data_IF_319211371811
#
_entry.id   IF_319211371811
#
_cell.length_a   1.000
_cell.length_b   1.000
_cell.length_c   1.000
_cell.angle_alpha   90.00
_cell.angle_beta   90.00
_cell.angle_gamma   90.00
#
_symmetry.space_group_name_H-M   'P 1'
#
loop_
_entity.id
_entity.type
_entity.pdbx_description
1 polymer ?
#
# COMPACT_ATOMS: atom_id res chain seq x y z
N UNK A 1 -26.61 34.40 52.54
CA UNK A 1 -25.74 34.22 52.34
C UNK A 1 -25.01 32.95 52.01
N UNK A 2 -25.04 32.88 50.81
CA UNK A 2 -24.06 33.02 49.36
C UNK A 2 -22.59 32.53 49.50
N UNK A 3 -23.17 31.68 47.88
CA UNK A 3 -22.33 31.60 47.12
C UNK A 3 -20.61 31.95 46.61
N UNK A 4 -19.97 30.90 46.29
CA UNK A 4 -19.22 30.96 45.13
C UNK A 4 -19.04 29.33 44.38
N UNK A 5 -19.81 29.69 43.21
CA UNK A 5 -19.37 28.68 42.28
C UNK A 5 -17.80 28.97 41.66
N UNK A 6 -17.16 28.76 40.98
CA UNK A 6 -16.56 28.39 39.61
C UNK A 6 -16.48 27.59 38.89
N UNK A 7 -16.36 27.20 38.05
CA UNK A 7 -16.38 26.25 37.03
C UNK A 7 -15.00 26.48 36.39
N UNK A 8 -14.29 25.09 35.81
CA UNK A 8 -14.27 25.17 34.46
C UNK A 8 -12.26 24.99 34.29
N UNK A 9 -12.53 24.17 33.38
CA UNK A 9 -11.40 23.56 31.96
C UNK A 9 -10.41 22.77 32.92
N UNK A 10 -10.75 21.41 32.13
CA UNK A 10 -9.42 19.98 31.92
C UNK A 10 -10.14 19.36 30.38
N UNK A 11 -10.93 20.21 29.90
CA UNK A 11 -11.40 19.34 28.89
C UNK A 11 -10.41 19.02 27.67
N UNK A 12 -9.90 17.62 27.48
CA UNK A 12 -9.07 16.61 27.13
C UNK A 12 -9.21 17.17 25.51
N UNK A 13 -8.45 18.14 24.52
CA UNK A 13 -8.35 18.28 23.62
C UNK A 13 -7.27 17.73 22.59
N UNK A 14 -6.53 16.90 23.69
CA UNK A 14 -4.92 16.59 22.55
C UNK A 14 -4.79 15.74 22.00
N UNK A 15 -5.91 14.47 21.71
CA UNK A 15 -5.59 13.09 20.98
C UNK A 15 -5.75 13.69 19.37
N UNK A 16 -6.86 14.51 19.11
CA UNK A 16 -7.25 15.13 17.79
C UNK A 16 -6.30 16.15 16.76
N UNK A 17 -5.65 16.68 17.65
CA UNK A 17 -4.60 17.44 16.58
C UNK A 17 -3.71 17.02 16.42
N UNK A 18 -2.91 16.07 17.18
CA UNK A 18 -2.03 14.83 16.77
C UNK A 18 -2.36 14.31 15.67
N UNK A 19 -3.40 13.83 15.56
CA UNK A 19 -3.72 13.01 14.23
C UNK A 19 -4.25 13.81 12.86
N UNK A 20 -4.76 14.81 13.33
CA UNK A 20 -4.60 16.01 12.28
C UNK A 20 -2.63 16.38 11.39
N UNK A 21 -2.24 16.76 12.99
CA UNK A 21 -0.89 16.95 11.98
C UNK A 21 -0.15 15.67 11.71
N UNK A 22 -0.22 14.97 11.70
CA UNK A 22 0.09 13.36 11.32
C UNK A 22 -0.43 13.19 9.87
N UNK A 23 -1.70 13.41 9.79
CA UNK A 23 -2.10 13.31 8.52
C UNK A 23 -1.79 14.89 7.27
N UNK A 24 -1.64 15.57 7.77
CA UNK A 24 -1.25 16.50 6.94
C UNK A 24 0.45 16.38 6.43
N UNK A 25 1.00 15.45 7.89
CA UNK A 25 2.30 15.68 7.30
C UNK A 25 2.75 14.53 6.28
N UNK A 26 2.00 13.52 6.42
CA UNK A 26 1.58 12.30 4.63
C UNK A 26 0.91 12.74 3.66
N UNK A 27 0.35 13.53 3.91
CA UNK A 27 -0.15 14.49 2.69
C UNK A 27 0.84 14.85 1.73
N UNK A 28 1.77 15.97 2.36
CA UNK A 28 2.63 16.81 2.03
C UNK A 28 4.10 15.83 1.46
N UNK A 29 4.33 14.66 2.40
CA UNK A 29 5.53 13.73 1.72
C UNK A 29 5.16 13.03 0.56
N UNK A 30 3.56 12.77 0.58
CA UNK A 30 2.84 12.06 -0.92
C UNK A 30 2.98 13.22 -1.80
N UNK A 31 2.55 14.45 -1.89
CA UNK A 31 2.57 15.33 -2.61
C UNK A 31 4.03 15.33 -3.21
N UNK A 32 5.28 15.41 -2.63
CA UNK A 32 6.39 15.31 -2.71
C UNK A 32 6.65 14.27 -3.35
N UNK A 33 6.59 13.21 -3.24
CA UNK A 33 6.47 11.93 -4.06
C UNK A 33 5.76 12.07 -5.11
N UNK A 34 5.20 12.93 -5.74
CA UNK A 34 4.07 12.84 -6.56
C UNK A 34 4.58 13.93 -7.73
N UNK A 35 5.28 14.67 -7.16
CA UNK A 35 6.32 16.18 -8.17
C UNK A 35 7.35 15.28 -8.10
N UNK A 36 8.08 14.98 -7.75
CA UNK A 36 9.21 14.13 -8.05
C UNK A 36 9.30 13.23 -8.97
N UNK A 37 8.31 12.09 -9.21
CA UNK A 37 7.81 11.20 -10.10
C UNK A 37 7.53 12.05 -11.33
N UNK A 38 6.51 13.28 -11.11
CA UNK A 38 6.30 14.37 -12.27
C UNK A 38 7.71 14.32 -13.08
N UNK A 39 8.30 14.91 -12.36
CA UNK A 39 9.80 15.88 -12.92
C UNK A 39 10.32 14.95 -13.46
N UNK A 40 10.62 14.01 -12.75
CA UNK A 40 11.36 12.50 -13.59
C UNK A 40 10.99 11.77 -14.61
N UNK A 41 9.52 11.95 -15.06
CA UNK A 41 9.23 11.31 -16.31
C UNK A 41 9.03 12.54 -17.44
N UNK A 42 8.83 13.66 -17.03
CA UNK A 42 9.67 14.86 -17.80
C UNK A 42 10.75 14.98 -18.25
N UNK A 43 11.15 14.79 -17.33
CA UNK A 43 13.27 14.58 -17.91
C UNK A 43 13.28 13.23 -18.91
N UNK A 44 12.67 11.85 -18.23
CA UNK A 44 12.60 10.92 -19.73
C UNK A 44 11.74 10.65 -20.46
N UNK A 45 10.94 12.16 -20.98
CA UNK A 45 10.23 11.91 -22.47
C UNK A 45 10.88 13.04 -23.92
N UNK A 46 11.85 13.64 -22.76
CA UNK A 46 13.06 14.47 -23.88
C UNK A 46 14.50 13.92 -23.20
N UNK A 47 14.81 13.08 -22.90
CA UNK A 47 16.57 12.71 -22.53
C UNK A 47 17.47 13.17 -23.14
N UNK A 48 18.38 14.11 -22.46
CA UNK A 48 19.42 14.64 -23.14
C UNK A 48 20.69 13.80 -23.03
N UNK A 49 20.87 13.46 -23.97
CA UNK A 49 21.96 12.49 -24.19
C UNK A 49 23.37 12.85 -24.43
N UNK A 50 24.49 12.27 -23.57
CA UNK A 50 25.50 12.66 -23.91
C UNK A 50 25.99 12.30 -25.18
N UNK A 51 27.01 13.43 -25.83
CA UNK A 51 27.26 12.62 -26.97
C UNK A 51 28.49 12.17 -27.07
N UNK A 52 28.41 11.44 -28.41
CA UNK A 52 29.73 10.35 -28.57
C UNK A 52 30.84 10.60 -28.02
N UNK A 53 31.66 12.06 -28.06
CA UNK A 53 32.96 12.42 -27.06
C UNK A 53 32.82 12.14 -25.55
N UNK A 54 32.20 12.42 -24.98
CA UNK A 54 31.77 11.54 -23.70
C UNK A 54 32.02 10.18 -23.36
N UNK A 55 30.66 10.09 -24.20
CA UNK A 55 30.68 7.87 -23.81
C UNK A 55 32.11 7.47 -23.97
N UNK A 56 32.97 8.06 -24.69
CA UNK A 56 33.84 7.66 -25.23
C UNK A 56 35.65 8.09 -24.53
N UNK A 57 35.24 9.04 -23.07
CA UNK A 57 35.72 9.32 -21.36
C UNK A 57 35.26 8.47 -20.63
N UNK A 58 34.37 7.92 -20.52
CA UNK A 58 33.95 6.87 -19.64
C UNK A 58 34.44 5.25 -19.70
N UNK A 59 34.38 4.58 -18.82
CA UNK A 59 34.77 2.95 -18.45
C UNK A 59 34.32 2.05 -19.07
N UNK A 60 34.95 2.00 -20.09
CA UNK A 60 34.02 0.60 -20.94
C UNK A 60 34.51 -0.58 -21.20
N UNK A 61 35.38 -1.01 -19.78
CA UNK A 61 36.10 -2.15 -19.17
C UNK A 61 34.72 -2.99 -19.36
N UNK A 62 35.11 -4.30 -19.59
CA UNK A 62 34.09 -5.35 -19.11
C UNK A 62 33.85 -5.62 -17.45
N UNK A 63 35.46 -5.68 -16.96
CA UNK A 63 35.06 -5.82 -15.33
C UNK A 63 34.43 -4.77 -14.59
N UNK A 64 34.54 -3.51 -14.83
CA UNK A 64 33.73 -1.91 -14.39
C UNK A 64 32.07 -2.37 -14.66
N UNK A 65 31.97 -2.74 -15.80
CA UNK A 65 30.08 -2.89 -16.31
C UNK A 65 29.66 -4.42 -15.90
N UNK A 66 30.60 -5.22 -15.95
CA UNK A 66 29.95 -6.43 -14.94
C UNK A 66 29.27 -6.11 -13.73
N UNK A 67 30.61 -5.48 -13.12
CA UNK A 67 29.89 -5.12 -12.04
C UNK A 67 28.70 -4.25 -11.04
N UNK A 68 28.74 -3.23 -12.15
CA UNK A 68 27.19 -2.45 -12.38
C UNK A 68 26.41 -3.35 -12.71
N UNK A 69 26.76 -4.08 -13.86
CA UNK A 69 25.46 -4.93 -14.19
C UNK A 69 25.21 -5.84 -13.19
N UNK A 70 26.09 -6.51 -12.20
CA UNK A 70 25.87 -7.03 -10.76
C UNK A 70 25.07 -6.29 -9.56
N UNK A 71 25.26 -5.04 -9.52
CA UNK A 71 24.65 -4.27 -8.68
C UNK A 71 23.28 -4.08 -8.94
N UNK A 72 23.30 -3.41 -10.09
CA UNK A 72 21.60 -3.84 -10.78
C UNK A 72 20.94 -4.72 -10.48
N UNK A 73 21.18 -6.12 -10.45
CA UNK A 73 20.13 -7.26 -10.12
C UNK A 73 19.85 -7.22 -8.38
N UNK A 74 20.62 -6.65 -7.47
CA UNK A 74 20.42 -6.72 -6.19
C UNK A 74 20.22 -4.84 -5.75
N UNK A 75 19.33 -3.95 -6.35
CA UNK A 75 19.13 -2.57 -6.17
C UNK A 75 18.56 -2.33 -4.99
N UNK A 76 18.75 -1.42 -3.57
CA UNK A 76 18.19 -1.23 -2.72
C UNK A 76 18.29 0.42 -2.32
N UNK A 77 17.83 0.66 -1.23
CA UNK A 77 17.73 2.37 -0.65
C UNK A 77 19.33 2.36 -0.51
N UNK A 78 20.22 1.14 0.56
CA UNK A 78 21.54 1.70 1.17
C UNK A 78 22.37 1.96 0.09
N UNK A 79 22.37 1.40 -1.25
CA UNK A 79 23.15 1.38 -1.76
C UNK A 79 23.06 2.39 -2.76
N UNK A 80 22.30 2.86 -2.96
CA UNK A 80 21.70 3.74 -4.08
C UNK A 80 22.50 4.82 -4.62
N UNK A 81 23.27 5.74 -3.54
CA UNK A 81 24.34 6.68 -3.87
C UNK A 81 25.47 6.17 -4.53
N UNK A 82 26.20 4.92 -4.10
CA UNK A 82 27.39 4.35 -4.63
C UNK A 82 26.94 4.03 -6.13
N UNK A 83 25.53 3.43 -6.22
CA UNK A 83 24.99 2.51 -7.54
C UNK A 83 25.36 4.12 -8.36
N UNK A 84 24.90 5.13 -8.53
CA UNK A 84 24.61 6.48 -8.95
C UNK A 84 25.40 6.75 -9.13
N UNK A 85 26.78 6.77 -8.49
CA UNK A 85 27.82 7.35 -8.75
C UNK A 85 28.75 5.84 -9.30
N UNK A 86 28.83 4.80 -9.61
CA UNK A 86 29.12 3.90 -10.57
C UNK A 86 28.98 4.26 -11.88
N UNK A 87 27.18 3.88 -12.22
CA UNK A 87 26.71 4.26 -13.23
C UNK A 87 26.91 5.82 -14.05
N UNK A 88 27.16 6.51 -13.94
CA UNK A 88 27.98 7.62 -14.07
C UNK A 88 29.56 7.77 -14.89
N UNK A 89 30.07 6.92 -14.29
CA UNK A 89 31.58 6.58 -14.81
C UNK A 89 32.02 5.68 -15.91
N UNK A 90 30.60 4.88 -16.26
CA UNK A 90 30.48 3.48 -17.03
C UNK A 90 30.04 3.76 -18.62
N UNK A 91 30.25 3.21 -19.56
CA UNK A 91 29.85 3.54 -20.78
C UNK A 91 29.21 1.83 -20.59
N UNK A 92 27.94 2.02 -20.45
CA UNK A 92 27.42 0.42 -20.93
C UNK A 92 26.64 0.21 -21.89
N UNK A 93 27.05 1.02 -23.00
CA UNK A 93 26.05 0.84 -24.37
C UNK A 93 26.58 -0.19 -25.11
N UNK A 94 27.73 -1.15 -24.93
CA UNK A 94 27.33 -2.38 -25.46
C UNK A 94 27.08 -3.70 -24.72
N UNK A 95 26.32 -3.35 -23.32
CA UNK A 95 25.97 -4.25 -22.35
C UNK A 95 24.70 -4.25 -21.86
N UNK A 96 23.54 -3.28 -22.52
CA UNK A 96 22.47 -2.91 -22.75
C UNK A 96 21.45 -3.87 -22.37
N UNK A 97 21.53 -4.99 -23.22
CA UNK A 97 20.34 -6.17 -23.18
C UNK A 97 20.67 -6.90 -21.39
N UNK A 98 21.91 -7.15 -21.29
CA UNK A 98 22.27 -7.68 -19.86
C UNK A 98 21.76 -6.81 -18.60
N UNK A 99 22.16 -5.14 -18.46
CA UNK A 99 21.86 -4.02 -18.24
C UNK A 99 20.05 -4.26 -17.56
N UNK A 100 19.08 -4.59 -18.82
CA UNK A 100 18.16 -4.48 -18.89
C UNK A 100 17.65 -5.94 -18.23
N UNK A 101 18.02 -6.86 -18.69
CA UNK A 101 17.67 -8.39 -17.86
C UNK A 101 18.11 -8.40 -16.10
N UNK A 102 19.21 -8.16 -15.99
CA UNK A 102 19.76 -7.93 -14.35
C UNK A 102 18.76 -7.00 -13.91
N UNK A 103 18.15 -6.06 -14.54
CA UNK A 103 17.08 -5.15 -14.03
C UNK A 103 15.28 -5.98 -13.48
N UNK A 104 14.91 -6.73 -14.65
CA UNK A 104 13.93 -6.92 -14.60
C UNK A 104 14.27 -8.60 -13.95
N UNK A 105 15.27 -8.92 -13.61
CA UNK A 105 15.56 -10.34 -12.75
C UNK A 105 15.54 -9.55 -11.37
N UNK A 106 15.67 -8.20 -11.06
CA UNK A 106 15.90 -7.80 -9.84
C UNK A 106 14.56 -7.91 -8.93
N UNK A 107 15.01 -8.37 -7.54
CA UNK A 107 13.89 -8.63 -5.88
C UNK A 107 13.71 -7.77 -5.48
N UNK A 108 13.18 -6.91 -5.41
CA UNK A 108 12.47 -5.53 -5.13
C UNK A 108 11.91 -6.05 -3.98
N UNK A 109 12.15 -5.48 -2.87
CA UNK A 109 11.15 -5.26 -1.35
C UNK A 109 10.17 -3.78 -1.55
N UNK A 110 9.33 -3.69 -1.12
CA UNK A 110 8.38 -2.35 -1.21
C UNK A 110 9.29 -1.34 -0.89
N UNK A 111 10.07 -1.29 -0.02
CA UNK A 111 11.00 -0.01 0.41
C UNK A 111 12.26 0.29 -0.73
N UNK A 112 12.50 -1.03 -1.15
CA UNK A 112 13.54 -0.70 -2.53
C UNK A 112 13.01 0.22 -4.08
N UNK A 113 11.73 0.32 -3.90
CA UNK A 113 10.82 0.84 -5.20
C UNK A 113 11.16 1.67 -5.88
N UNK A 114 11.41 2.88 -4.46
CA UNK A 114 11.85 4.31 -4.73
C UNK A 114 13.30 4.15 -5.01
N UNK A 115 14.07 3.78 -5.04
CA UNK A 115 15.63 3.84 -5.30
C UNK A 115 15.37 2.87 -6.16
N UNK A 116 15.06 1.82 -6.96
CA UNK A 116 14.53 0.85 -7.98
C UNK A 116 14.55 2.43 -9.15
N UNK A 117 13.61 2.98 -8.89
CA UNK A 117 12.59 3.86 -9.76
C UNK A 117 13.41 5.42 -10.21
N UNK A 118 14.52 6.04 -9.17
CA UNK A 118 15.41 6.68 -9.32
C UNK A 118 16.59 6.66 -10.13
N UNK A 119 17.18 5.51 -9.88
CA UNK A 119 18.31 4.17 -10.62
C UNK A 119 17.95 4.17 -12.15
N UNK A 120 16.91 3.99 -11.98
CA UNK A 120 15.91 3.28 -13.44
C UNK A 120 15.75 4.53 -14.66
N UNK A 121 15.07 5.67 -13.64
CA UNK A 121 14.95 6.72 -14.33
C UNK A 121 16.10 8.14 -14.53
N UNK A 122 17.17 7.83 -13.81
CA UNK A 122 18.41 8.04 -14.36
C UNK A 122 19.22 7.85 -15.48
N UNK A 123 19.18 6.02 -15.40
CA UNK A 123 20.18 5.34 -16.19
C UNK A 123 19.75 4.84 -17.69
N UNK A 124 17.81 5.05 -17.72
CA UNK A 124 17.12 4.72 -18.94
C UNK A 124 17.71 5.68 -20.25
N UNK A 125 17.92 7.26 -19.69
CA UNK A 125 17.90 8.37 -20.66
C UNK A 125 19.22 8.03 -21.03
N UNK A 126 19.96 8.42 -20.59
CA UNK A 126 21.59 8.61 -20.27
C UNK A 126 22.64 7.70 -20.99
N UNK A 127 22.26 6.53 -20.72
CA UNK A 127 23.16 4.84 -21.27
C UNK A 127 22.56 4.01 -21.78
N UNK A 128 21.44 4.19 -22.39
CA UNK A 128 20.11 2.81 -23.07
C UNK A 128 19.67 3.78 -24.46
N UNK A 129 20.00 3.59 -25.19
CA UNK A 129 18.86 4.24 -26.32
C UNK A 129 17.93 3.14 -26.66
N UNK A 130 16.81 3.30 -25.36
CA UNK A 130 15.61 2.68 -24.92
C UNK A 130 14.67 3.59 -25.97
N UNK A 131 13.93 2.67 -26.99
CA UNK A 131 13.00 2.61 -27.98
C UNK A 131 11.85 3.67 -27.18
N UNK A 132 11.71 4.96 -27.53
CA UNK A 132 10.58 6.17 -27.05
C UNK A 132 9.61 5.34 -27.20
N UNK A 133 8.84 4.35 -27.80
CA UNK A 133 8.04 3.32 -27.85
C UNK A 133 7.93 2.72 -26.19
N UNK A 134 9.00 2.29 -25.96
CA UNK A 134 8.64 1.51 -24.49
C UNK A 134 8.98 2.48 -23.22
N UNK A 135 9.22 3.76 -23.61
CA UNK A 135 8.56 5.14 -22.32
C UNK A 135 7.20 5.00 -22.35
N UNK A 136 6.96 5.14 -24.30
CA UNK A 136 5.50 5.95 -24.36
C UNK A 136 4.60 4.43 -23.89
N UNK A 137 5.08 2.84 -24.03
CA UNK A 137 4.15 2.11 -23.13
C UNK A 137 4.35 1.79 -21.83
N UNK A 138 4.94 2.59 -20.96
CA UNK A 138 4.76 2.75 -19.63
C UNK A 138 3.91 4.13 -19.26
N UNK A 139 3.36 4.40 -20.12
CA UNK A 139 2.35 5.21 -20.29
C UNK A 139 1.07 4.88 -19.79
N UNK A 140 0.22 5.10 -18.68
CA UNK A 140 -1.18 4.75 -18.52
C UNK A 140 -2.07 5.25 -19.12
N UNK A 141 -2.63 4.54 -20.01
CA UNK A 141 -3.81 5.34 -20.83
C UNK A 141 -5.27 5.41 -19.76
N UNK A 142 -5.47 6.68 -20.11
CA UNK A 142 -7.24 6.54 -20.06
C UNK A 142 -7.75 5.80 -19.87
N UNK A 143 -7.93 4.50 -21.09
CA UNK A 143 -8.14 3.05 -20.79
C UNK A 143 -7.98 2.01 -19.81
N UNK A 144 -6.83 2.10 -20.04
CA UNK A 144 -6.03 1.13 -18.89
C UNK A 144 -6.45 1.16 -17.40
N UNK A 145 -6.24 3.21 -17.14
CA UNK A 145 -6.94 3.28 -15.92
C UNK A 145 -8.22 3.11 -15.79
N UNK A 146 -9.07 3.46 -16.74
CA UNK A 146 -10.87 2.83 -16.57
C UNK A 146 -10.56 1.25 -16.11
N UNK A 147 -9.59 0.33 -16.83
CA UNK A 147 -9.83 -1.27 -16.67
C UNK A 147 -9.49 -1.15 -15.39
N UNK A 148 -8.57 -0.87 -14.32
CA UNK A 148 -7.46 -1.09 -13.32
C UNK A 148 -8.76 -0.40 -12.54
N UNK A 149 -9.93 0.67 -12.77
CA UNK A 149 -10.49 1.30 -11.68
C UNK A 149 -12.10 0.30 -11.89
N UNK A 150 -12.34 -0.38 -12.84
CA UNK A 150 -12.88 -1.03 -12.96
C UNK A 150 -12.72 -2.81 -11.70
N UNK A 151 -11.62 -3.33 -12.03
CA UNK A 151 -11.11 -4.53 -11.71
C UNK A 151 -11.08 -4.17 -10.13
N UNK A 152 -10.50 -2.91 -9.44
CA UNK A 152 -10.34 -2.63 -7.72
C UNK A 152 -11.96 -2.32 -7.56
N UNK A 153 -13.15 -1.95 -8.31
CA UNK A 153 -14.21 -2.15 -7.81
C UNK A 153 -14.98 -3.76 -7.80
N UNK A 154 -14.83 -4.03 -8.74
CA UNK A 154 -14.90 -5.89 -8.69
C UNK A 154 -14.62 -6.66 -7.52
N UNK A 155 -13.20 -6.13 -7.34
CA UNK A 155 -12.83 -6.73 -6.29
C UNK A 155 -13.26 -5.73 -4.41
N UNK A 156 -13.56 -4.93 -4.59
CA UNK A 156 -14.21 -4.25 -3.54
C UNK A 156 -15.43 -5.15 -2.95
N UNK A 157 -15.75 -5.17 -4.62
CA UNK A 157 -17.50 -5.88 -3.96
C UNK A 157 -17.66 -6.95 -3.70
N UNK A 158 -16.76 -8.04 -4.33
CA UNK A 158 -16.28 -8.98 -3.70
C UNK A 158 -16.16 -9.23 -2.22
N UNK A 159 -15.13 -8.37 -2.12
CA UNK A 159 -14.85 -8.56 -0.53
C UNK A 159 -15.87 -7.83 0.29
N UNK A 160 -16.76 -6.84 -0.02
CA UNK A 160 -18.23 -6.78 0.59
C UNK A 160 -19.11 -7.58 0.85
N UNK A 161 -19.51 -8.70 -0.56
CA UNK A 161 -20.38 -9.71 -0.32
C UNK A 161 -19.38 -11.37 0.14
N UNK A 162 -18.11 -10.90 0.49
CA UNK A 162 -17.57 -11.84 1.65
C UNK A 162 -17.85 -11.68 2.72
N UNK A 163 -17.80 -10.31 3.32
CA UNK A 163 -17.64 -10.07 4.97
C UNK A 163 -19.41 -9.93 5.01
N UNK A 164 -20.20 -9.97 4.50
CA UNK A 164 -21.25 -10.06 4.84
C UNK A 164 -21.79 -11.20 5.03
N UNK A 165 -21.20 -12.21 3.91
CA UNK A 165 -21.29 -13.68 4.22
C UNK A 165 -20.88 -14.43 5.71
N UNK A 166 -19.75 -13.57 5.98
CA UNK A 166 -19.02 -13.89 7.20
C UNK A 166 -19.85 -13.49 8.15
N UNK A 167 -20.45 -12.49 8.34
CA UNK A 167 -21.66 -11.50 9.24
C UNK A 167 -22.46 -12.60 9.18
N UNK A 168 -23.04 -12.82 8.58
CA UNK A 168 -24.24 -13.90 8.37
C UNK A 168 -24.01 -15.00 9.09
N UNK A 169 -22.90 -16.21 8.75
CA UNK A 169 -22.55 -17.10 9.64
C UNK A 169 -21.93 -16.69 11.23
N UNK A 170 -21.39 -15.94 11.31
CA UNK A 170 -21.19 -15.61 12.79
C UNK A 170 -22.65 -15.11 13.53
N UNK A 171 -23.79 -14.51 12.76
CA UNK A 171 -24.72 -14.30 13.53
C UNK A 171 -25.70 -15.58 13.89
N UNK A 172 -25.25 -16.68 12.79
CA UNK A 172 -25.94 -17.95 12.80
C UNK A 172 -25.50 -18.75 13.95
N UNK A 173 -24.12 -18.86 14.35
CA UNK A 173 -23.46 -19.39 15.45
C UNK A 173 -23.54 -18.83 16.49
N UNK A 174 -24.02 -17.51 16.59
CA UNK A 174 -24.79 -17.11 17.90
C UNK A 174 -26.05 -17.57 18.31
N UNK A 175 -26.22 -17.47 17.16
CA UNK A 175 -27.77 -17.95 17.47
C UNK A 175 -27.81 -19.61 17.97
N UNK A 176 -27.50 -20.39 17.25
CA UNK A 176 -26.64 -21.96 17.80
C UNK A 176 -26.19 -22.12 18.92
N UNK A 177 -25.38 -21.05 19.66
CA UNK A 177 -24.97 -20.71 20.61
C UNK A 177 -25.48 -21.04 21.94
N UNK A 178 -26.77 -19.72 21.53
CA UNK A 178 -27.59 -19.22 22.73
C UNK A 178 -28.30 -20.79 22.64
N UNK A 179 -29.01 -21.27 21.86
CA UNK A 179 -29.82 -22.70 22.10
C UNK A 179 -29.39 -23.53 22.53
N UNK A 180 -28.19 -23.85 22.24
CA UNK A 180 -26.66 -24.61 23.05
C UNK A 180 -26.79 -24.61 24.32
N UNK A 181 -26.61 -23.46 24.40
CA UNK A 181 -26.57 -22.96 25.95
C UNK A 181 -27.68 -23.10 26.88
N UNK A 182 -28.92 -22.64 26.20
CA UNK A 182 -29.88 -23.02 27.09
C UNK A 182 -30.37 -24.32 27.00
N UNK A 183 -29.73 -25.21 26.17
CA UNK A 183 -30.46 -26.84 26.55
C UNK A 183 -29.39 -27.82 27.26
N UNK A 184 -27.72 -27.31 27.12
CA UNK A 184 -26.79 -28.26 27.90
C UNK A 184 -25.99 -27.71 28.63
N UNK A 185 -26.53 -25.97 29.05
CA UNK A 185 -25.45 -25.35 29.85
C UNK A 185 -24.12 -24.47 29.08
N UNK A 186 -23.72 -25.21 28.58
CA UNK A 186 -22.10 -25.07 28.01
C UNK A 186 -21.87 -24.85 26.08
N UNK A 187 -21.59 -23.94 25.69
CA UNK A 187 -20.67 -24.82 23.82
C UNK A 187 -19.61 -25.40 24.47
N UNK A 188 -19.57 -26.81 23.01
CA UNK A 188 -18.26 -27.52 22.89
C UNK A 188 -17.19 -26.26 22.30
N UNK A 189 -15.61 -26.66 23.01
CA UNK A 189 -14.91 -26.03 22.31
C UNK A 189 -14.54 -26.25 20.92
N UNK A 190 -15.10 -27.02 20.20
CA UNK A 190 -14.95 -26.95 18.60
C UNK A 190 -15.42 -25.51 18.12
N UNK A 191 -16.82 -25.45 18.72
CA UNK A 191 -17.74 -24.13 18.68
C UNK A 191 -16.99 -23.03 18.46
N UNK A 192 -16.51 -22.87 19.77
CA UNK A 192 -15.58 -21.75 20.24
C UNK A 192 -13.96 -21.11 19.30
N UNK A 193 -13.83 -22.76 19.12
CA UNK A 193 -12.41 -22.29 18.24
C UNK A 193 -13.14 -21.99 16.71
N UNK A 194 -14.31 -22.79 16.10
CA UNK A 194 -14.35 -22.44 15.00
C UNK A 194 -15.60 -21.21 14.85
N UNK A 195 -15.79 -20.35 15.78
CA UNK A 195 -16.26 -19.17 16.16
C UNK A 195 -14.96 -17.97 15.89
N UNK A 196 -13.93 -18.35 16.90
CA UNK A 196 -12.61 -17.48 16.84
C UNK A 196 -11.96 -17.30 15.58
N UNK A 197 -12.39 -18.32 14.53
CA UNK A 197 -11.52 -18.37 13.24
C UNK A 197 -11.95 -17.57 12.60
N UNK A 198 -13.47 -17.83 12.07
CA UNK A 198 -14.24 -16.79 11.46
C UNK A 198 -14.30 -15.33 11.81
N UNK A 199 -14.19 -15.19 13.22
CA UNK A 199 -14.54 -14.10 13.71
C UNK A 199 -13.07 -12.93 13.89
N UNK A 200 -12.18 -13.79 13.29
CA UNK A 200 -10.26 -13.00 13.26
C UNK A 200 -10.81 -13.24 11.95
N UNK A 201 -11.10 -13.34 10.69
CA UNK A 201 -11.14 -13.35 9.40
C UNK A 201 -11.93 -12.50 8.56
N UNK A 202 -13.08 -12.11 9.73
CA UNK A 202 -13.92 -11.05 9.29
C UNK A 202 -13.57 -9.75 9.80
N UNK A 203 -12.68 -9.41 10.98
CA UNK A 203 -11.99 -8.72 11.54
C UNK A 203 -11.03 -8.17 10.27
N UNK A 204 -9.95 -9.16 9.59
CA UNK A 204 -9.46 -9.15 9.01
C UNK A 204 -10.20 -8.32 7.75
N UNK A 205 -10.85 -8.98 6.78
CA UNK A 205 -11.54 -8.83 5.66
C UNK A 205 -11.82 -6.86 5.97
N UNK A 206 -12.77 -7.20 7.42
CA UNK A 206 -13.28 -5.38 7.46
C UNK A 206 -12.53 -4.29 7.29
N UNK A 207 -11.36 -4.72 8.33
CA UNK A 207 -9.55 -3.65 7.64
C UNK A 207 -9.32 -3.18 6.77
N UNK A 208 -9.23 -4.58 5.87
CA UNK A 208 -8.91 -4.47 4.41
C UNK A 208 -10.21 -3.91 3.74
N UNK A 209 -11.42 -3.79 3.62
CA UNK A 209 -12.60 -2.87 3.38
C UNK A 209 -12.07 -1.95 3.73
N UNK A 210 -12.26 -1.35 4.99
CA UNK A 210 -11.72 0.07 5.29
C UNK A 210 -10.50 0.64 4.45
N UNK A 211 -9.80 -0.13 4.55
CA UNK A 211 -8.45 0.47 3.54
C UNK A 211 -8.79 0.66 2.07
N UNK A 212 -9.47 -0.29 1.55
CA UNK A 212 -9.94 -0.58 -0.06
C UNK A 212 -10.45 0.84 -0.28
N UNK A 213 -11.77 1.29 0.79
CA UNK A 213 -12.64 2.08 0.55
C UNK A 213 -11.87 3.49 0.23
N UNK A 214 -10.97 3.64 1.42
CA UNK A 214 -10.11 5.01 1.43
C UNK A 214 -9.23 4.64 0.60
N UNK A 215 -8.71 4.02 -0.65
CA UNK A 215 -7.83 4.04 -1.59
C UNK A 215 -8.69 4.19 -3.03
N UNK A 216 -10.08 3.63 -3.19
CA UNK A 216 -11.00 3.77 -4.21
C UNK A 216 -11.70 5.43 -4.63
N UNK A 217 -12.45 5.57 -3.11
CA UNK A 217 -13.65 6.60 -3.10
C UNK A 217 -13.23 7.73 -3.04
N UNK A 218 -11.83 8.46 -2.81
CA UNK A 218 -11.46 9.62 -3.39
C UNK A 218 -12.32 10.31 -1.60
N UNK A 219 -12.06 10.66 -0.53
CA UNK A 219 -12.70 11.40 0.65
C UNK A 219 -14.47 11.16 0.28
N UNK A 220 -15.11 10.47 0.80
CA UNK A 220 -16.52 10.44 1.29
C UNK A 220 -17.53 9.84 0.38
N UNK A 221 -17.76 8.64 0.29
CA UNK A 221 -19.20 7.81 -0.35
C UNK A 221 -19.97 7.25 0.82
N UNK A 222 -21.24 8.00 0.94
CA UNK A 222 -22.03 6.88 1.78
C UNK A 222 -22.51 5.95 1.74
N UNK A 223 -21.29 4.71 1.87
CA UNK A 223 -21.11 2.95 1.82
C UNK A 223 -22.01 2.53 3.77
N UNK A 224 -22.94 2.60 3.47
CA UNK A 224 -23.10 1.96 4.94
C UNK A 224 -22.20 0.74 5.48
N UNK A 225 -22.03 1.82 6.64
CA UNK A 225 -20.92 0.70 7.52
C UNK A 225 -21.90 -0.66 7.99
N UNK A 226 -21.58 -1.91 7.96
CA UNK A 226 -21.77 -2.67 8.65
C UNK A 226 -20.95 -2.60 9.80
N UNK A 227 -21.65 -2.42 10.93
CA UNK A 227 -21.11 -2.25 12.71
C UNK A 227 -20.53 -3.61 12.69
N UNK A 228 -19.28 -3.57 13.83
CA UNK A 228 -18.24 -4.74 13.91
C UNK A 228 -19.10 -5.69 14.58
N UNK A 229 -18.87 -6.69 14.53
CA UNK A 229 -19.79 -8.05 15.56
C UNK A 229 -18.63 -7.85 16.72
N UNK A 230 -19.53 -7.91 17.56
CA UNK A 230 -18.91 -7.69 19.19
C UNK A 230 -19.82 -8.65 19.39
N UNK A 231 -19.14 -9.76 19.95
CA UNK A 231 -19.08 -10.92 21.54
C UNK A 231 -20.00 -10.30 22.75
N UNK A 232 -19.53 -9.03 22.83
CA UNK A 232 -19.77 -8.11 24.24
C UNK A 232 -21.69 -7.61 23.79
N UNK A 233 -21.89 -7.48 22.65
CA UNK A 233 -23.04 -7.38 22.77
C UNK A 233 -23.89 -8.35 22.75
N UNK A 234 -23.85 -9.51 22.75
CA UNK A 234 -24.59 -10.57 22.70
C UNK A 234 -25.38 -10.84 24.12
N UNK A 235 -23.64 -11.24 24.57
CA UNK A 235 -23.68 -11.22 26.24
C UNK A 235 -24.57 -10.73 27.29
N UNK A 236 -24.03 -8.71 26.93
CA UNK A 236 -25.21 -8.16 27.63
C UNK A 236 -26.42 -8.08 27.18
N UNK A 237 -26.96 -8.20 25.96
CA UNK A 237 -28.23 -8.98 25.57
C UNK A 237 -28.42 -10.03 26.62
N UNK A 238 -28.44 -10.88 26.38
CA UNK A 238 -28.37 -12.25 26.30
C UNK A 238 -28.35 -12.50 28.38
N UNK A 239 -27.39 -11.74 29.31
CA UNK A 239 -27.52 -11.20 30.18
C UNK A 239 -28.81 -10.48 31.18
N UNK A 240 -29.02 -9.48 29.98
CA UNK A 240 -30.13 -8.21 29.97
C UNK A 240 -31.44 -8.68 30.63
N UNK A 241 -31.90 -9.91 29.38
CA UNK A 241 -32.81 -10.76 29.21
C UNK A 241 -33.04 -11.42 30.41
N UNK A 242 -32.05 -11.80 30.85
CA UNK A 242 -31.98 -13.24 32.81
C UNK A 242 -31.81 -11.96 33.63
N UNK A 243 -32.17 -10.85 33.83
CA UNK A 243 -31.97 -10.54 34.93
C UNK A 243 -33.43 -9.98 35.53
N UNK A 244 -34.25 -10.29 36.33
CA UNK A 244 -35.04 -10.10 36.68
C UNK A 244 -35.85 -8.70 36.99
#
# INVERSE_FOLDING_TARGET
MDHHEDESRGGSETPRKQDDEEAVARLEEMKKSIEAKVALRQSNLNPERPDSGFLRSLDSSIKRNTAVIKKLKQINEEQREGLMEDLRNVNLSKFVSEAVTSICDAKLRTSDIQAAVQELGYCMPKIMKISEAFLKGLSITTDQKKVFRKAFHTYYDGVAELLQSEHASLRQMEHEDVKMFNAKGEPSDDNVSSYEKLRKSYDHLYVHRLKMRKAIAGRHENLKLLKPVCRVDFFSSAIAMLSP
#
